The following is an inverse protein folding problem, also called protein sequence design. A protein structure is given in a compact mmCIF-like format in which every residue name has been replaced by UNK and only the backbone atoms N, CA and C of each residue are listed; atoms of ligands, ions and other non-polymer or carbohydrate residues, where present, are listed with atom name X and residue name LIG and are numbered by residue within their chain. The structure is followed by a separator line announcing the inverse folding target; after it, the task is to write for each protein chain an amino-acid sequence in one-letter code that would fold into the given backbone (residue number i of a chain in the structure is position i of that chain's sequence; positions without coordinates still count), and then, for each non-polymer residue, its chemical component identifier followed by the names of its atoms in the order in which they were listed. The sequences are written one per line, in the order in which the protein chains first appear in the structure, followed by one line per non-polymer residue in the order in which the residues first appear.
data_IF_845937336428
#
_entry.id   IF_845937336428
#
_cell.length_a   1.000
_cell.length_b   1.000
_cell.length_c   1.000
_cell.angle_alpha   90.00
_cell.angle_beta   90.00
_cell.angle_gamma   90.00
#
_symmetry.space_group_name_H-M   'P 1'
#
loop_
_entity.id
_entity.type
_entity.pdbx_description
1 polymer ?
#
# COMPACT_ATOMS: atom_id res chain seq x y z
N UNK A 1 34.62 -9.32 -46.23
CA UNK A 1 35.28 -10.01 -47.12
C UNK A 1 34.73 -11.67 -46.25
N UNK A 2 34.88 -12.86 -47.44
CA UNK A 2 33.80 -14.01 -46.57
C UNK A 2 35.22 -14.57 -46.13
N UNK A 3 34.88 -15.47 -44.90
CA UNK A 3 35.35 -16.95 -44.73
C UNK A 3 34.54 -17.71 -43.93
N UNK A 4 33.26 -18.45 -45.41
CA UNK A 4 32.99 -19.12 -44.64
C UNK A 4 33.46 -21.11 -43.86
N UNK A 5 33.29 -21.50 -43.36
CA UNK A 5 33.76 -22.73 -42.87
C UNK A 5 32.37 -23.27 -42.10
N UNK A 6 31.95 -24.54 -42.82
CA UNK A 6 31.25 -25.57 -43.44
C UNK A 6 31.39 -26.66 -42.67
N UNK A 7 30.99 -27.34 -41.76
CA UNK A 7 31.40 -28.81 -41.22
C UNK A 7 30.37 -28.90 -40.14
N UNK A 8 29.78 -30.44 -39.55
CA UNK A 8 28.54 -31.17 -40.24
C UNK A 8 27.25 -31.21 -39.20
N UNK A 9 26.14 -31.85 -39.50
CA UNK A 9 25.40 -31.69 -39.02
C UNK A 9 25.40 -33.41 -37.81
N UNK A 10 25.21 -33.41 -36.90
CA UNK A 10 25.17 -34.85 -35.73
C UNK A 10 24.00 -34.85 -35.26
N UNK A 11 23.11 -35.27 -35.07
CA UNK A 11 21.68 -35.92 -34.79
C UNK A 11 21.13 -35.35 -33.29
N UNK A 12 19.65 -34.77 -33.70
CA UNK A 12 18.70 -35.51 -32.36
C UNK A 12 19.16 -35.09 -30.87
N UNK A 13 19.60 -33.38 -30.63
CA UNK A 13 19.07 -32.90 -29.19
C UNK A 13 17.95 -32.23 -29.63
N UNK A 14 16.60 -32.91 -28.48
CA UNK A 14 15.55 -32.47 -28.44
C UNK A 14 15.07 -30.90 -27.19
N UNK A 15 16.15 -29.90 -27.16
CA UNK A 15 16.01 -29.59 -26.28
C UNK A 15 14.60 -28.00 -26.77
N UNK A 16 13.81 -27.98 -25.81
CA UNK A 16 12.83 -26.81 -26.33
C UNK A 16 13.48 -25.63 -25.32
N UNK A 17 14.26 -24.93 -26.50
CA UNK A 17 14.48 -23.68 -26.20
C UNK A 17 12.96 -22.61 -25.54
N UNK A 18 13.06 -22.82 -24.02
CA UNK A 18 11.86 -21.76 -23.56
C UNK A 18 12.51 -20.46 -23.68
N UNK A 19 12.37 -20.12 -24.80
CA UNK A 19 12.54 -18.32 -24.84
C UNK A 19 11.65 -18.48 -24.11
N UNK A 20 11.79 -17.46 -22.76
CA UNK A 20 11.63 -16.92 -21.67
C UNK A 20 11.50 -15.20 -22.23
N UNK A 21 10.72 -14.78 -22.62
CA UNK A 21 10.43 -13.76 -22.65
C UNK A 21 10.23 -12.74 -21.71
N UNK A 22 10.82 -12.09 -21.46
CA UNK A 22 11.09 -11.26 -20.32
C UNK A 22 10.14 -10.33 -21.07
N UNK A 23 9.17 -10.03 -20.28
CA UNK A 23 7.85 -9.12 -20.55
C UNK A 23 8.87 -8.00 -19.38
N UNK A 24 9.18 -6.59 -20.07
CA UNK A 24 9.23 -5.67 -18.99
C UNK A 24 8.41 -5.21 -18.16
N UNK A 25 8.16 -5.25 -17.28
CA UNK A 25 7.29 -5.02 -16.51
C UNK A 25 7.40 -3.61 -15.95
N UNK A 26 7.01 -2.58 -16.58
CA UNK A 26 6.95 -1.50 -16.52
C UNK A 26 6.24 -0.83 -15.29
N UNK A 27 6.74 -0.26 -14.00
CA UNK A 27 6.29 0.28 -13.29
C UNK A 27 5.25 1.04 -13.86
N UNK A 28 3.41 1.49 -12.73
CA UNK A 28 2.88 2.12 -13.11
C UNK A 28 2.81 2.97 -12.18
N UNK A 29 3.13 4.13 -12.06
CA UNK A 29 2.75 5.43 -11.24
C UNK A 29 1.27 5.46 -12.16
N UNK A 30 -0.21 5.61 -11.08
CA UNK A 30 -1.00 6.07 -11.64
C UNK A 30 -1.02 7.71 -10.89
N UNK A 31 -0.21 8.37 -11.75
CA UNK A 31 -1.21 10.01 -11.39
C UNK A 31 -2.77 9.91 -11.57
N UNK A 32 -3.19 9.96 -10.50
CA UNK A 32 -4.82 9.76 -10.08
C UNK A 32 -5.00 11.37 -10.15
N UNK A 33 -5.47 11.89 -11.51
CA UNK A 33 -5.43 13.67 -11.68
C UNK A 33 -6.65 14.07 -10.74
N UNK A 34 -6.02 15.58 -9.99
CA UNK A 34 -7.10 16.01 -8.76
C UNK A 34 -8.16 16.46 -10.12
N UNK A 35 -9.27 16.73 -9.74
CA UNK A 35 -10.38 17.35 -10.33
C UNK A 35 -10.13 18.62 -10.05
N UNK A 36 -10.06 19.88 -10.80
CA UNK A 36 -9.79 21.26 -10.67
C UNK A 36 -11.22 21.23 -9.86
N UNK A 37 -11.28 22.06 -8.62
CA UNK A 37 -12.44 22.49 -8.07
C UNK A 37 -13.15 23.75 -8.84
N UNK A 38 -14.47 23.23 -9.27
CA UNK A 38 -15.07 24.05 -9.37
C UNK A 38 -16.32 25.01 -8.55
N UNK A 39 -15.95 26.39 -7.83
CA UNK A 39 -16.53 26.85 -7.16
C UNK A 39 -18.18 27.12 -7.39
N UNK A 40 -18.50 26.62 -7.86
CA UNK A 40 -20.22 27.08 -8.12
C UNK A 40 -20.99 26.06 -7.90
N UNK A 41 -20.95 25.69 -6.53
CA UNK A 41 -22.39 25.05 -5.92
C UNK A 41 -22.77 25.61 -4.48
N UNK A 42 -23.08 26.72 -4.23
CA UNK A 42 -23.07 27.23 -2.97
C UNK A 42 -24.25 28.17 -2.64
N UNK A 43 -25.50 27.99 -3.15
CA UNK A 43 -26.51 28.28 -2.78
C UNK A 43 -28.19 28.02 -3.26
N UNK A 44 -29.06 27.42 -2.81
CA UNK A 44 -30.06 27.25 -2.86
C UNK A 44 -30.60 25.98 -2.21
N UNK A 45 -31.64 26.04 -1.62
CA UNK A 45 -33.01 26.57 -0.79
C UNK A 45 -33.33 26.13 0.54
N UNK A 46 -33.77 27.25 1.39
CA UNK A 46 -34.75 26.89 2.01
C UNK A 46 -35.59 28.05 2.94
N UNK A 47 -36.08 28.80 2.01
CA UNK A 47 -36.86 29.99 2.48
C UNK A 47 -38.08 29.29 2.95
N UNK A 48 -39.14 29.88 3.62
CA UNK A 48 -40.89 29.96 4.14
C UNK A 48 -41.44 28.66 4.13
N UNK A 49 -41.94 28.28 5.35
CA UNK A 49 -43.48 29.32 5.60
C UNK A 49 -43.37 29.36 7.32
N UNK A 50 -43.97 30.55 7.92
CA UNK A 50 -44.42 30.87 9.11
C UNK A 50 -45.52 31.02 9.22
N UNK A 51 -46.05 30.61 10.72
CA UNK A 51 -47.28 30.99 11.08
C UNK A 51 -48.23 30.04 11.38
N UNK A 52 -48.27 29.63 12.99
CA UNK A 52 -49.72 30.00 13.73
C UNK A 52 -49.60 29.61 15.06
N UNK A 53 -49.76 30.40 15.72
CA UNK A 53 -49.76 30.78 17.00
C UNK A 53 -51.33 29.81 18.18
N UNK A 54 -51.29 28.87 19.24
CA UNK A 54 -52.47 29.30 19.86
C UNK A 54 -52.75 28.07 21.02
N UNK A 55 -52.45 27.87 21.99
CA UNK A 55 -53.54 27.25 23.38
C UNK A 55 -52.92 26.00 23.63
N UNK A 56 -52.29 26.32 25.24
CA UNK A 56 -52.03 25.15 26.18
C UNK A 56 -52.48 23.67 26.49
N UNK A 57 -51.69 22.74 26.85
CA UNK A 57 -52.50 22.14 28.11
C UNK A 57 -51.53 21.63 28.17
N UNK A 58 -51.37 21.30 29.87
CA UNK A 58 -50.20 20.44 30.58
C UNK A 58 -50.36 18.77 30.33
N UNK A 59 -49.27 18.36 29.58
CA UNK A 59 -49.00 16.62 29.87
C UNK A 59 -47.44 16.52 29.86
N UNK A 60 -46.99 15.61 30.78
CA UNK A 60 -45.79 15.14 30.71
C UNK A 60 -45.73 13.95 29.88
N UNK A 61 -44.31 14.84 28.96
CA UNK A 61 -43.76 13.76 28.44
C UNK A 61 -42.12 13.30 28.37
N UNK A 62 -41.56 12.19 28.36
CA UNK A 62 -40.68 12.10 28.32
C UNK A 62 -39.34 12.64 27.61
N UNK A 63 -38.07 12.67 27.77
CA UNK A 63 -37.14 13.18 26.73
C UNK A 63 -36.76 12.28 25.72
N UNK A 64 -37.21 13.23 24.68
CA UNK A 64 -37.19 12.78 23.55
C UNK A 64 -35.52 12.01 22.86
N UNK A 65 -34.88 10.93 22.51
CA UNK A 65 -33.57 10.39 22.66
C UNK A 65 -32.79 11.14 21.97
N UNK A 66 -32.00 12.04 22.39
CA UNK A 66 -30.90 12.43 21.77
C UNK A 66 -30.50 12.17 20.16
N UNK A 67 -30.37 12.81 19.11
CA UNK A 67 -29.99 12.30 18.26
C UNK A 67 -28.58 11.30 18.52
N UNK A 68 -28.29 10.52 18.24
CA UNK A 68 -27.14 9.47 17.83
C UNK A 68 -26.32 9.86 17.00
N UNK A 69 -25.24 10.58 18.23
CA UNK A 69 -23.79 11.24 17.63
C UNK A 69 -23.57 9.82 16.92
N UNK A 70 -23.54 10.01 15.48
CA UNK A 70 -22.50 9.11 14.49
C UNK A 70 -21.40 9.16 15.04
N UNK A 71 -21.22 7.56 16.10
CA UNK A 71 -19.73 8.06 16.80
C UNK A 71 -18.95 7.37 15.57
N UNK A 72 -18.51 8.03 14.79
CA UNK A 72 -17.46 7.52 13.20
C UNK A 72 -16.36 6.77 13.78
N UNK A 73 -16.90 5.21 13.37
CA UNK A 73 -15.91 4.61 14.32
C UNK A 73 -14.39 4.28 13.38
N UNK A 74 -14.01 5.08 13.74
CA UNK A 74 -12.42 4.72 13.41
C UNK A 74 -11.70 3.09 13.40
N UNK A 75 -12.03 2.35 12.49
CA UNK A 75 -12.05 0.83 12.08
C UNK A 75 -10.48 1.27 11.35
N UNK A 76 -9.71 0.75 12.44
CA UNK A 76 -7.97 0.55 11.29
C UNK A 76 -7.95 -0.61 10.74
N UNK A 77 -7.03 -0.26 9.15
CA UNK A 77 -7.56 -1.36 7.94
C UNK A 77 -6.69 -2.97 8.85
N UNK A 78 -6.90 -4.35 8.43
CA UNK A 78 -6.66 -5.25 8.92
C UNK A 78 -4.73 -5.01 9.03
N UNK A 79 -4.50 -5.63 10.10
CA UNK A 79 -2.59 -5.48 10.27
C UNK A 79 -2.08 -4.33 10.13
N UNK A 80 -2.74 -3.17 10.37
CA UNK A 80 -2.30 -1.85 10.41
C UNK A 80 -1.25 -1.69 11.90
N UNK A 81 -0.17 -1.62 11.03
CA UNK A 81 0.58 -0.72 12.16
C UNK A 81 1.39 0.33 11.69
N UNK A 82 2.42 1.20 12.71
CA UNK A 82 3.45 2.14 12.68
C UNK A 82 4.78 1.51 11.91
N UNK A 83 5.65 1.44 10.67
CA UNK A 83 7.07 0.99 10.68
C UNK A 83 7.72 2.08 11.22
N UNK A 84 7.90 3.43 10.87
CA UNK A 84 8.89 4.13 10.92
C UNK A 84 7.96 5.48 11.32
N UNK A 85 8.59 6.13 11.43
CA UNK A 85 7.90 7.85 11.62
C UNK A 85 7.48 8.14 9.97
N UNK A 86 6.39 8.74 10.09
CA UNK A 86 5.75 8.75 8.35
C UNK A 86 5.77 7.43 7.67
N UNK A 87 5.80 6.50 8.30
CA UNK A 87 5.82 4.86 7.25
C UNK A 87 4.69 4.00 7.87
N UNK A 88 3.71 3.91 7.62
CA UNK A 88 2.77 2.79 7.72
C UNK A 88 2.69 1.32 7.00
N UNK A 89 2.51 0.02 7.56
CA UNK A 89 1.96 -1.07 6.98
C UNK A 89 0.99 -1.37 7.23
N UNK A 90 -0.46 -1.99 6.54
CA UNK A 90 -1.53 -2.78 6.71
C UNK A 90 -1.78 -3.56 5.62
N UNK A 91 -2.87 -4.28 5.66
CA UNK A 91 -3.48 -4.91 5.16
C UNK A 91 -4.56 -4.15 4.06
N UNK A 92 -5.34 -4.93 3.06
CA UNK A 92 -6.05 -4.19 2.17
C UNK A 92 -6.96 -3.15 2.81
N UNK A 93 -6.67 -1.73 2.52
CA UNK A 93 -7.75 -0.82 3.39
C UNK A 93 -9.55 -1.11 2.28
N UNK A 94 -10.60 -1.21 3.12
CA UNK A 94 -11.54 -1.43 2.65
C UNK A 94 -12.48 0.53 3.13
N UNK A 95 -13.92 0.04 2.73
CA UNK A 95 -14.77 1.57 2.90
C UNK A 95 -15.13 1.60 3.92
N UNK A 96 -15.07 0.46 5.28
CA UNK A 96 -14.97 0.49 6.20
C UNK A 96 -14.06 1.12 7.34
N UNK A 97 -12.29 1.27 6.74
CA UNK A 97 -11.18 1.87 7.12
C UNK A 97 -11.12 3.54 6.56
N UNK A 98 -12.01 4.01 5.89
CA UNK A 98 -11.50 4.87 4.97
C UNK A 98 -11.64 6.23 5.62
N UNK A 99 -12.91 6.47 7.01
CA UNK A 99 -12.33 7.36 8.06
C UNK A 99 -11.01 6.96 9.04
N UNK A 100 -10.80 6.23 9.04
CA UNK A 100 -9.44 6.01 9.77
C UNK A 100 -8.28 6.40 9.08
N UNK A 101 -8.33 6.17 7.53
CA UNK A 101 -6.96 6.39 6.77
C UNK A 101 -6.83 7.82 6.31
N UNK A 102 -8.08 8.44 6.34
CA UNK A 102 -7.95 10.32 6.37
C UNK A 102 -7.69 11.13 7.21
N UNK A 103 -7.75 9.97 8.26
CA UNK A 103 -6.69 10.97 9.91
C UNK A 103 -5.15 10.76 9.82
N UNK A 104 -4.85 9.64 9.00
CA UNK A 104 -3.39 9.22 8.49
C UNK A 104 -2.47 10.76 7.70
N UNK A 105 -3.28 11.21 7.39
CA UNK A 105 -3.21 12.51 6.17
C UNK A 105 -2.07 12.36 5.01
N UNK A 106 -2.15 10.65 4.68
CA UNK A 106 -1.33 9.49 3.85
C UNK A 106 -1.47 11.01 2.91
N UNK A 107 -0.06 10.92 1.90
CA UNK A 107 0.32 11.85 0.94
C UNK A 107 0.63 10.73 -0.51
N UNK A 108 0.54 9.34 -0.04
CA UNK A 108 1.05 8.39 -0.69
C UNK A 108 0.42 6.78 -0.33
N UNK A 109 0.12 5.76 -1.21
CA UNK A 109 0.09 4.70 -0.93
C UNK A 109 1.18 3.76 -2.04
N UNK A 110 1.51 2.55 -1.34
CA UNK A 110 2.16 1.41 -2.16
C UNK A 110 1.27 0.24 -1.82
N UNK A 111 0.50 -0.40 -3.05
CA UNK A 111 0.01 -1.35 -3.51
C UNK A 111 1.04 -2.43 -3.96
N UNK A 112 1.30 -3.37 -3.01
CA UNK A 112 1.56 -4.66 -3.60
C UNK A 112 0.88 -5.44 -4.39
N UNK A 113 0.22 -5.60 -4.64
CA UNK A 113 -0.75 -6.58 -5.34
C UNK A 113 -1.02 -6.42 -6.78
N UNK A 114 -0.84 -7.36 -8.00
CA UNK A 114 -0.81 -7.29 -9.28
C UNK A 114 -2.36 -6.93 -10.31
N UNK A 115 -3.69 -7.25 -8.97
CA UNK A 115 -5.09 -6.89 -9.25
C UNK A 115 -5.05 -5.33 -9.32
N UNK A 116 -6.40 -5.14 -10.13
CA UNK A 116 -6.50 -3.65 -10.32
C UNK A 116 -6.93 -3.21 -9.25
N UNK A 117 -6.61 -1.86 -8.90
CA UNK A 117 -6.90 -0.92 -7.92
C UNK A 117 -8.78 -0.94 -7.90
N UNK A 118 -9.40 -0.91 -6.68
CA UNK A 118 -11.00 -1.09 -6.73
C UNK A 118 -11.80 0.07 -7.19
N UNK A 119 -12.42 0.29 -7.70
CA UNK A 119 -13.50 1.88 -7.85
C UNK A 119 -13.45 2.80 -6.74
N UNK A 120 -14.07 2.14 -6.04
CA UNK A 120 -14.31 3.00 -4.37
C UNK A 120 -13.46 3.15 -3.68
N UNK A 121 -12.56 2.86 -3.64
CA UNK A 121 -11.03 3.11 -3.16
C UNK A 121 -10.19 3.93 -4.05
N UNK A 122 -10.40 4.00 -5.12
CA UNK A 122 -9.91 4.77 -6.31
C UNK A 122 -10.03 5.94 -6.42
N UNK A 123 -11.38 6.15 -6.06
CA UNK A 123 -12.30 7.39 -5.89
C UNK A 123 -11.84 8.16 -4.44
N UNK A 124 -11.58 7.24 -3.75
CA UNK A 124 -11.76 7.82 -2.37
C UNK A 124 -10.12 8.69 -2.53
N UNK A 125 -9.04 7.65 -2.81
CA UNK A 125 -7.89 8.52 -3.19
C UNK A 125 -7.59 9.81 -4.06
N UNK A 126 -8.15 9.50 -4.83
CA UNK A 126 -8.70 10.81 -5.86
C UNK A 126 -9.09 12.32 -4.62
N UNK A 127 -10.06 11.95 -4.08
CA UNK A 127 -10.57 12.87 -3.20
C UNK A 127 -9.91 13.61 -2.08
N UNK A 128 -9.25 12.62 -1.71
CA UNK A 128 -7.96 12.74 -0.84
C UNK A 128 -6.47 13.53 -1.30
N UNK A 129 -6.66 13.24 -2.87
CA UNK A 129 -5.24 13.75 -3.47
C UNK A 129 -4.29 13.12 -2.79
N UNK A 130 -4.13 11.73 -2.38
CA UNK A 130 -3.09 10.56 -2.07
C UNK A 130 -2.94 9.45 -3.63
N UNK A 131 -1.29 9.87 -4.10
CA UNK A 131 -1.03 9.29 -5.33
C UNK A 131 -0.50 7.51 -4.97
N UNK A 132 -1.02 7.14 -5.59
CA UNK A 132 -1.00 5.71 -6.15
C UNK A 132 0.29 5.03 -6.49
N UNK A 133 1.37 4.14 -6.09
CA UNK A 133 1.99 3.38 -6.35
C UNK A 133 2.06 1.84 -6.32
N UNK A 134 1.78 1.48 -7.57
CA UNK A 134 1.53 0.00 -7.30
C UNK A 134 2.20 -0.49 -7.76
N UNK A 135 3.02 -2.11 -7.21
CA UNK A 135 4.07 -3.03 -7.77
C UNK A 135 3.78 -4.06 -7.38
N UNK A 136 3.03 -4.52 -8.96
CA UNK A 136 2.51 -5.98 -8.79
C UNK A 136 3.37 -7.16 -8.54
N UNK A 137 3.38 -7.74 -7.15
CA UNK A 137 3.77 -8.83 -6.75
C UNK A 137 3.12 -10.10 -6.90
N UNK A 138 3.09 -11.10 -7.73
CA UNK A 138 2.04 -12.33 -7.62
C UNK A 138 2.21 -13.38 -6.67
N UNK A 139 1.03 -13.41 -6.21
CA UNK A 139 0.65 -13.94 -5.00
C UNK A 139 0.71 -15.90 -5.14
N UNK A 140 2.20 -15.86 -4.71
CA UNK A 140 2.13 -17.58 -5.23
C UNK A 140 2.23 -18.42 -3.45
N UNK A 141 1.79 -19.54 -3.54
CA UNK A 141 1.96 -20.78 -2.13
C UNK A 141 2.84 -21.29 -2.04
N UNK A 142 3.57 -21.44 -0.90
CA UNK A 142 4.75 -22.37 -0.87
C UNK A 142 4.35 -23.54 -1.76
N UNK A 143 5.28 -24.06 -2.54
CA UNK A 143 7.04 -23.83 -2.41
C UNK A 143 7.08 -22.80 -3.54
N UNK A 144 6.28 -22.96 -4.33
CA UNK A 144 6.65 -21.74 -5.77
C UNK A 144 6.90 -20.35 -5.28
N UNK A 145 7.28 -19.85 -4.41
CA UNK A 145 6.78 -18.48 -4.30
C UNK A 145 8.43 -17.44 -4.63
N UNK A 146 7.97 -16.94 -5.44
CA UNK A 146 9.35 -15.88 -6.26
C UNK A 146 8.83 -14.61 -6.10
N UNK A 147 9.34 -13.60 -5.18
CA UNK A 147 8.63 -12.12 -4.72
C UNK A 147 10.40 -11.84 -5.83
N UNK A 148 9.91 -11.05 -7.14
CA UNK A 148 11.15 -10.20 -7.39
C UNK A 148 11.74 -9.17 -6.67
N UNK A 149 12.98 -9.39 -7.14
CA UNK A 149 14.32 -8.52 -6.33
C UNK A 149 13.96 -7.32 -6.76
N UNK A 150 14.05 -7.02 -7.92
CA UNK A 150 13.81 -5.36 -8.18
C UNK A 150 12.46 -5.09 -8.28
N UNK A 151 11.55 -5.50 -8.64
CA UNK A 151 9.93 -4.77 -7.51
C UNK A 151 9.86 -4.42 -5.97
N UNK A 152 10.93 -5.42 -5.25
CA UNK A 152 11.05 -4.63 -3.67
C UNK A 152 11.60 -3.38 -3.73
N UNK A 153 12.90 -3.53 -4.59
CA UNK A 153 14.18 -2.13 -4.95
C UNK A 153 13.44 -1.11 -5.07
N UNK A 154 12.27 -0.92 -6.47
CA UNK A 154 11.57 -0.07 -6.88
C UNK A 154 10.96 0.34 -5.08
N UNK A 155 10.02 -0.94 -5.02
CA UNK A 155 9.33 -0.03 -3.71
C UNK A 155 9.81 0.64 -2.49
N UNK A 156 11.22 0.45 -2.33
CA UNK A 156 11.83 1.03 -1.26
C UNK A 156 11.97 1.94 -0.99
N UNK A 157 12.54 2.51 -2.59
CA UNK A 157 12.75 3.87 -3.73
C UNK A 157 12.17 4.48 -3.31
N UNK A 158 10.71 4.37 -3.52
CA UNK A 158 9.58 4.96 -3.14
C UNK A 158 9.41 5.22 -1.16
N UNK A 159 9.40 4.05 -0.91
CA UNK A 159 9.56 4.34 0.76
C UNK A 159 10.83 5.37 0.85
N UNK A 160 11.97 5.08 0.96
CA UNK A 160 12.93 6.08 1.35
C UNK A 160 12.96 7.92 0.91
N UNK A 161 12.08 8.12 -0.09
CA UNK A 161 11.60 9.51 -0.78
C UNK A 161 10.58 9.91 0.35
N UNK A 162 11.39 10.89 1.39
CA UNK A 162 10.61 11.35 2.25
C UNK A 162 9.34 12.48 1.61
N UNK A 163 9.55 12.72 0.31
CA UNK A 163 8.90 13.82 -0.23
C UNK A 163 7.00 12.79 -0.47
N UNK A 164 6.96 11.60 0.22
CA UNK A 164 5.86 10.74 -0.21
C UNK A 164 5.38 10.25 0.95
N UNK A 165 6.37 10.85 2.37
CA UNK A 165 5.58 10.57 3.77
C UNK A 165 4.33 11.61 4.01
N UNK A 166 3.66 11.00 4.80
CA UNK A 166 3.05 10.33 5.24
C UNK A 166 2.74 9.30 4.42
N UNK A 167 3.02 7.69 3.96
CA UNK A 167 2.82 6.79 3.48
C UNK A 167 2.28 5.35 3.94
N UNK A 168 1.72 4.63 3.33
CA UNK A 168 1.04 3.66 3.98
C UNK A 168 1.50 1.85 2.81
N UNK A 169 1.92 1.44 3.36
CA UNK A 169 2.22 -0.20 2.56
C UNK A 169 1.05 -0.99 2.65
N UNK A 170 0.98 -1.39 1.75
CA UNK A 170 -0.03 -2.41 1.74
C UNK A 170 -0.11 -3.57 0.76
N UNK A 171 -0.59 -4.78 1.32
CA UNK A 171 -0.77 -5.68 0.40
C UNK A 171 -2.44 -6.39 0.64
N UNK A 172 -2.54 -7.72 0.20
CA UNK A 172 -3.97 -8.35 0.59
C UNK A 172 -4.07 -8.34 1.92
N UNK A 173 -3.30 -8.87 3.01
CA UNK A 173 -3.44 -9.06 3.93
C UNK A 173 -2.36 -8.47 5.35
N UNK A 174 -1.19 -7.70 4.42
CA UNK A 174 -0.14 -7.02 4.95
C UNK A 174 0.56 -8.08 5.82
N UNK A 175 0.94 -9.15 4.99
CA UNK A 175 1.54 -9.93 5.73
C UNK A 175 2.89 -10.49 5.13
N UNK A 176 3.13 -11.15 4.01
CA UNK A 176 4.05 -11.48 2.95
C UNK A 176 4.92 -9.79 2.60
N UNK A 177 4.40 -10.24 1.29
CA UNK A 177 4.55 -9.22 0.17
C UNK A 177 5.46 -7.73 0.95
N UNK A 178 4.18 -7.09 1.89
CA UNK A 178 4.38 -6.19 2.58
C UNK A 178 5.90 -6.78 4.21
N UNK A 179 5.52 -7.94 4.54
CA UNK A 179 6.51 -8.08 5.43
C UNK A 179 7.88 -7.51 4.64
N UNK A 180 7.64 -8.34 3.65
CA UNK A 180 9.13 -8.59 2.44
C UNK A 180 9.76 -6.90 2.51
N UNK A 181 9.24 -5.50 2.17
CA UNK A 181 8.84 -4.36 2.22
C UNK A 181 10.05 -3.90 3.20
N UNK A 182 9.04 -4.22 4.36
CA UNK A 182 9.48 -4.10 5.39
C UNK A 182 10.70 -4.73 6.19
N UNK A 183 10.86 -6.11 6.08
CA UNK A 183 12.16 -6.77 6.47
C UNK A 183 13.20 -6.08 5.63
N UNK A 184 13.14 -5.81 4.41
CA UNK A 184 14.37 -5.25 3.90
C UNK A 184 14.89 -3.47 4.38
N UNK A 185 13.47 -2.83 4.27
CA UNK A 185 13.34 -1.50 5.20
C UNK A 185 14.24 -1.61 6.63
N UNK A 186 13.99 -2.59 7.07
CA UNK A 186 14.82 -3.09 8.76
C UNK A 186 16.20 -2.89 8.66
N UNK A 187 16.49 -3.84 7.57
CA UNK A 187 17.92 -4.52 6.92
C UNK A 187 18.67 -3.12 6.44
N UNK A 188 18.24 -1.99 5.38
CA UNK A 188 18.82 -0.92 5.24
C UNK A 188 18.97 -0.07 6.54
N UNK A 189 17.98 -0.47 7.88
CA UNK A 189 17.90 0.48 8.98
C UNK A 189 19.11 -0.01 9.88
N UNK A 190 19.71 -1.31 9.49
CA UNK A 190 21.11 -2.07 10.25
C UNK A 190 20.69 -3.14 11.51
N UNK A 191 19.43 -3.58 11.17
CA UNK A 191 19.06 -4.02 12.41
C UNK A 191 19.56 -5.75 12.16
N UNK A 192 19.51 -6.45 13.02
CA UNK A 192 19.56 -7.80 13.24
C UNK A 192 18.57 -8.71 12.63
N UNK A 193 19.37 -9.84 11.77
CA UNK A 193 18.02 -10.51 11.42
C UNK A 193 16.83 -11.33 11.99
N UNK A 194 17.59 -11.73 13.43
CA UNK A 194 16.69 -12.32 14.52
C UNK A 194 15.55 -10.97 14.43
N UNK A 195 15.64 -9.71 14.51
CA UNK A 195 15.02 -8.71 14.76
C UNK A 195 14.11 -8.68 13.71
N UNK A 196 14.72 -8.65 12.55
CA UNK A 196 13.46 -8.15 11.06
C UNK A 196 12.73 -9.78 11.22
N UNK A 197 13.26 -11.00 11.69
CA UNK A 197 12.60 -11.88 11.41
C UNK A 197 11.67 -12.07 12.70
N UNK A 198 11.78 -11.73 13.62
CA UNK A 198 10.85 -11.45 14.79
C UNK A 198 9.77 -10.55 14.53
N UNK A 199 9.97 -9.27 14.21
CA UNK A 199 9.01 -8.60 13.52
C UNK A 199 7.99 -9.29 12.08
N UNK A 200 8.70 -9.97 11.10
CA UNK A 200 8.05 -10.30 10.31
C UNK A 200 7.01 -11.84 10.94
N UNK A 201 7.51 -12.62 11.72
CA UNK A 201 6.95 -13.35 12.09
C UNK A 201 5.48 -12.90 12.86
N UNK A 202 5.33 -11.86 14.00
CA UNK A 202 4.70 -11.14 14.68
C UNK A 202 3.58 -11.01 13.86
N UNK A 203 3.77 -9.88 12.73
CA UNK A 203 2.54 -9.80 11.33
C UNK A 203 2.08 -10.77 10.62
N UNK A 204 3.06 -12.02 9.96
CA UNK A 204 2.55 -13.50 9.66
C UNK A 204 1.66 -14.09 10.37
N UNK A 205 2.11 -13.85 11.78
CA UNK A 205 1.16 -15.02 12.64
C UNK A 205 1.68 -16.48 12.06
N UNK A 206 0.39 -17.21 12.41
CA UNK A 206 0.81 -18.64 11.50
C UNK A 206 0.29 -19.04 10.26
N UNK A 207 0.91 -17.78 9.41
CA UNK A 207 1.03 -18.07 7.97
C UNK A 207 2.46 -17.09 7.61
N UNK A 208 3.18 -17.75 8.54
CA UNK A 208 5.01 -17.15 8.09
C UNK A 208 5.18 -18.14 7.22
N UNK A 209 6.20 -17.54 6.68
CA UNK A 209 6.68 -18.42 5.34
C UNK A 209 8.55 -18.20 5.48
N UNK A 210 8.85 -19.09 5.50
CA UNK A 210 10.36 -19.38 5.29
C UNK A 210 11.35 -18.61 4.03
N UNK A 211 10.28 -18.95 3.03
CA UNK A 211 10.76 -18.29 2.05
C UNK A 211 10.63 -16.45 1.52
N UNK A 212 9.96 -16.17 2.54
CA UNK A 212 10.07 -14.58 2.68
C UNK A 212 11.23 -14.55 3.68
N UNK A 213 11.32 -14.87 4.70
CA UNK A 213 12.81 -14.71 5.28
C UNK A 213 13.95 -15.19 4.69
N UNK A 214 13.85 -16.25 3.96
CA UNK A 214 15.18 -16.51 3.51
C UNK A 214 15.50 -15.42 2.60
N UNK A 215 14.29 -14.67 1.74
CA UNK A 215 14.55 -13.61 0.53
C UNK A 215 15.21 -12.66 1.16
N UNK A 216 14.80 -11.87 2.36
CA UNK A 216 15.27 -10.66 3.31
C UNK A 216 16.97 -10.73 3.85
N UNK A 217 17.06 -12.06 3.89
CA UNK A 217 18.52 -12.78 4.69
C UNK A 217 19.49 -12.58 2.88
N UNK A 218 19.04 -12.52 2.34
CA UNK A 218 19.84 -12.77 0.61
C UNK A 218 19.82 -11.51 0.20
N UNK A 219 18.90 -10.66 0.16
CA UNK A 219 18.25 -9.06 -0.03
C UNK A 219 19.82 -8.51 -0.01
N UNK A 220 20.02 -7.99 -1.46
CA UNK A 220 21.02 -6.83 -1.58
C UNK A 220 20.99 -5.43 -1.22
N UNK A 221 21.09 -4.64 -0.11
CA UNK A 221 21.16 -3.49 0.47
C UNK A 221 21.86 -2.73 -0.64
N UNK A 222 22.70 -3.09 -0.75
CA UNK A 222 24.47 -2.42 -1.24
C UNK A 222 24.03 -1.42 -2.36
N UNK A 223 22.90 -1.87 -3.49
CA UNK A 223 22.23 -1.10 -4.34
C UNK A 223 21.53 0.38 -4.00
N UNK A 224 21.11 0.30 -2.50
CA UNK A 224 20.30 1.38 -2.38
C UNK A 224 21.13 2.24 -1.12
N UNK A 225 22.16 1.88 -0.99
CA UNK A 225 23.20 2.58 -0.02
C UNK A 225 23.65 4.25 -0.28
N UNK A 226 23.43 4.46 -1.89
CA UNK A 226 23.19 6.03 -2.60
C UNK A 226 22.40 7.07 -2.26
N UNK A 227 21.39 6.42 -1.71
CA UNK A 227 20.47 7.00 -1.67
C UNK A 227 20.36 8.07 -0.49
N UNK A 228 20.52 9.28 -0.31
CA UNK A 228 20.38 10.12 1.13
C UNK A 228 19.55 9.71 2.36
N UNK A 229 19.55 8.73 3.31
CA UNK A 229 18.73 8.66 4.18
C UNK A 229 18.50 9.64 5.02
N UNK A 230 17.54 10.59 4.57
CA UNK A 230 17.07 11.45 5.51
C UNK A 230 16.55 11.03 7.06
N UNK A 231 16.49 10.00 7.76
CA UNK A 231 16.04 9.65 8.75
C UNK A 231 15.42 11.73 9.34
N UNK A 232 14.50 11.94 9.39
CA UNK A 232 14.35 12.75 10.24
C UNK A 232 14.47 12.28 11.80
N UNK A 233 15.22 12.62 12.49
CA UNK A 233 15.21 12.50 14.05
C UNK A 233 14.46 13.47 13.75
N UNK A 234 12.67 13.56 14.94
CA UNK A 234 12.76 14.58 15.21
C UNK A 234 12.84 14.49 16.34
N UNK A 235 13.60 16.14 16.51
CA UNK A 235 14.56 16.57 17.37
C UNK A 235 13.29 16.93 18.71
N UNK A 236 13.43 16.09 19.85
CA UNK A 236 12.77 16.05 20.69
C UNK A 236 13.43 16.93 21.63
#
# INVERSE_FOLDING_TARGET
MKLDRKFPATSNGGEREVEVEEEEQGFKTIEVASVTDNPHNRHRQLDHINNCCGGGDLSSESPAPSPAVDELSFIPPLNFAMVDNGIFRSGFPDSANFSFVETLGLRSIICLCPEPYPEANTEFLKANGIRLFQFGIEGYKEPFVNIPEDTIREALQVVLDVKNHPLLIHCKRGKHRTGCVVGCLRKLQKWCLSSIFDEYQRFAAAKARVSDQRFMELFDVSTLKHIPLSFSCSRR
#
